data_IF_857988171057
#
_entry.id   IF_857988171057
#
_cell.length_a   1.000
_cell.length_b   1.000
_cell.length_c   1.000
_cell.angle_alpha   90.00
_cell.angle_beta   90.00
_cell.angle_gamma   90.00
#
_symmetry.space_group_name_H-M   'P 1'
#
loop_
_entity.id
_entity.type
_entity.pdbx_description
1 polymer ?
#
# COMPACT_ATOMS: atom_id res chain seq x y z
N UNK A 1 -39.44 -9.76 28.74
CA UNK A 1 -39.00 -8.88 28.88
C UNK A 1 -37.58 -9.61 29.25
N UNK A 2 -36.51 -10.14 28.58
CA UNK A 2 -35.52 -8.70 28.57
C UNK A 2 -34.78 -9.65 27.15
N UNK A 3 -35.11 -8.71 25.59
CA UNK A 3 -33.68 -9.03 24.34
C UNK A 3 -33.77 -8.26 24.05
N UNK A 4 -32.95 -7.10 24.98
CA UNK A 4 -32.31 -5.68 24.43
C UNK A 4 -30.78 -6.01 25.40
N UNK A 5 -30.23 -6.78 24.94
CA UNK A 5 -29.01 -7.09 24.79
C UNK A 5 -28.11 -6.79 23.53
N UNK A 6 -28.29 -6.00 22.48
CA UNK A 6 -28.05 -5.63 21.27
C UNK A 6 -26.68 -5.96 21.27
N UNK A 7 -26.06 -7.28 20.95
CA UNK A 7 -25.09 -6.80 19.43
C UNK A 7 -23.95 -5.73 18.78
N UNK A 8 -23.69 -5.30 20.11
CA UNK A 8 -22.33 -3.87 19.60
C UNK A 8 -21.16 -3.99 19.70
N UNK A 9 -20.86 -5.11 20.46
CA UNK A 9 -19.45 -5.59 20.35
C UNK A 9 -19.04 -5.97 18.95
N UNK A 10 -20.12 -7.18 18.86
CA UNK A 10 -20.27 -7.84 16.91
C UNK A 10 -19.85 -6.91 16.51
N UNK A 11 -20.74 -5.65 16.14
CA UNK A 11 -20.21 -5.04 14.98
C UNK A 11 -19.26 -4.11 15.09
N UNK A 12 -18.67 -3.62 16.22
CA UNK A 12 -16.85 -3.20 16.25
C UNK A 12 -15.71 -3.76 15.86
N UNK A 13 -16.19 -5.32 16.20
CA UNK A 13 -15.32 -6.66 15.73
C UNK A 13 -15.55 -6.62 14.72
N UNK A 14 -16.40 -6.64 14.18
CA UNK A 14 -16.21 -7.02 12.44
C UNK A 14 -15.85 -5.89 11.57
N UNK A 15 -16.25 -4.37 12.12
CA UNK A 15 -15.36 -3.29 11.17
C UNK A 15 -13.87 -3.23 11.21
N UNK A 16 -13.33 -3.65 12.59
CA UNK A 16 -11.97 -3.89 12.43
C UNK A 16 -11.47 -5.03 11.98
N UNK A 17 -11.98 -5.93 11.82
CA UNK A 17 -12.00 -7.23 11.10
C UNK A 17 -11.90 -6.73 9.58
N UNK A 18 -12.59 -5.97 9.13
CA UNK A 18 -12.92 -5.79 8.00
C UNK A 18 -11.79 -4.55 7.35
N UNK A 19 -11.23 -3.88 8.22
CA UNK A 19 -9.92 -2.91 8.37
C UNK A 19 -8.90 -3.65 7.71
N UNK A 20 -8.47 -4.66 9.22
CA UNK A 20 -7.59 -5.30 9.19
C UNK A 20 -7.31 -6.65 7.78
N UNK A 21 -8.29 -6.90 7.06
CA UNK A 21 -8.64 -7.74 6.09
C UNK A 21 -8.12 -6.87 4.70
N UNK A 22 -8.56 -5.83 4.41
CA UNK A 22 -8.45 -4.62 3.96
C UNK A 22 -7.13 -4.38 3.38
N UNK A 23 -6.42 -4.00 4.60
CA UNK A 23 -4.90 -3.80 4.86
C UNK A 23 -4.05 -4.96 4.38
N UNK A 24 -4.15 -6.28 4.95
CA UNK A 24 -3.49 -7.32 4.88
C UNK A 24 -3.64 -7.52 2.73
N UNK A 25 -4.35 -7.27 2.56
CA UNK A 25 -4.89 -7.46 1.06
C UNK A 25 -3.87 -6.47 0.30
N UNK A 26 -3.93 -5.38 0.94
CA UNK A 26 -2.72 -4.22 0.12
C UNK A 26 -0.72 -5.00 0.05
N UNK A 27 -0.58 -5.85 1.35
CA UNK A 27 0.33 -6.26 2.06
C UNK A 27 0.97 -7.54 0.94
N UNK A 28 -0.13 -8.64 1.79
CA UNK A 28 0.05 -10.04 1.06
C UNK A 28 0.42 -9.78 -0.66
N UNK A 29 -0.29 -9.50 -1.20
CA UNK A 29 0.31 -9.54 -2.89
C UNK A 29 1.90 -8.79 -3.37
N UNK A 30 2.11 -8.06 -2.01
CA UNK A 30 3.57 -8.20 -2.45
C UNK A 30 4.62 -8.39 -1.63
N UNK A 31 4.27 -9.59 -1.05
CA UNK A 31 5.14 -10.21 -0.12
C UNK A 31 6.60 -10.69 -0.71
N UNK A 32 6.63 -10.84 -2.37
CA UNK A 32 7.51 -11.51 -2.51
C UNK A 32 8.59 -10.05 -2.49
N UNK A 33 8.32 -9.02 -2.46
CA UNK A 33 8.93 -7.81 -2.47
C UNK A 33 9.48 -7.34 -1.18
N UNK A 34 9.17 -8.02 -0.01
CA UNK A 34 9.56 -8.24 1.51
C UNK A 34 10.74 -9.31 1.67
N UNK A 35 10.56 -10.40 1.13
CA UNK A 35 11.15 -11.40 0.77
C UNK A 35 12.60 -11.54 0.15
N UNK A 36 12.17 -10.57 -1.08
CA UNK A 36 13.38 -10.21 -1.81
C UNK A 36 13.99 -9.12 -0.91
N UNK A 37 13.78 -8.24 -0.38
CA UNK A 37 14.15 -7.11 0.54
C UNK A 37 15.02 -8.29 1.05
N UNK A 38 14.61 -8.89 2.51
CA UNK A 38 15.11 -9.50 3.49
C UNK A 38 16.40 -10.36 3.06
N UNK A 39 16.27 -11.60 1.86
CA UNK A 39 17.16 -11.73 1.21
C UNK A 39 18.12 -11.03 0.88
N UNK A 40 17.93 -9.78 0.07
CA UNK A 40 19.70 -8.81 -0.40
C UNK A 40 20.06 -8.29 0.98
N UNK A 41 18.91 -8.16 2.50
CA UNK A 41 19.51 -7.34 3.54
C UNK A 41 20.30 -8.40 3.97
N UNK A 42 19.78 -10.02 4.13
CA UNK A 42 20.58 -11.02 4.98
C UNK A 42 22.08 -11.11 4.21
N UNK A 43 22.03 -11.07 2.80
CA UNK A 43 23.23 -11.60 2.42
C UNK A 43 24.18 -10.23 2.04
N UNK A 44 23.67 -9.25 2.05
CA UNK A 44 24.82 -8.11 1.37
C UNK A 44 25.28 -7.25 2.16
N UNK A 45 24.13 -6.73 3.50
CA UNK A 45 24.76 -5.78 4.59
C UNK A 45 26.27 -6.00 5.36
N UNK A 46 26.74 -5.40 5.95
CA UNK A 46 28.36 -5.55 6.53
C UNK A 46 28.36 -6.68 7.48
N UNK A 47 27.31 -7.18 8.28
CA UNK A 47 26.58 -8.21 9.20
C UNK A 47 26.58 -8.98 8.39
N UNK A 48 25.89 -9.58 7.30
CA UNK A 48 25.28 -10.52 6.22
C UNK A 48 26.41 -11.61 6.00
N UNK A 49 25.67 -12.73 5.02
CA UNK A 49 26.67 -13.92 4.96
C UNK A 49 27.47 -14.00 3.81
N UNK A 50 27.25 -12.87 3.03
CA UNK A 50 28.25 -12.39 1.58
C UNK A 50 28.22 -10.73 1.79
N UNK A 51 28.71 -9.97 2.58
CA UNK A 51 29.31 -8.48 2.70
C UNK A 51 29.57 -8.17 1.27
N UNK A 52 28.33 -7.47 0.62
CA UNK A 52 29.27 -6.52 -0.46
C UNK A 52 28.81 -4.92 -0.26
N UNK A 53 29.70 -3.73 -0.43
CA UNK A 53 29.33 -2.46 -0.11
C UNK A 53 28.49 -2.10 -1.72
N UNK A 54 28.53 -2.14 -2.65
CA UNK A 54 27.66 -2.15 -3.94
C UNK A 54 25.87 -2.41 -3.75
N UNK A 55 25.86 -4.26 -3.61
CA UNK A 55 24.60 -4.73 -3.32
C UNK A 55 23.34 -4.15 -2.08
N UNK A 56 24.32 -4.27 -1.30
CA UNK A 56 23.63 -3.12 -0.04
C UNK A 56 23.76 -1.97 -0.25
N UNK A 57 23.62 -1.24 -0.88
CA UNK A 57 23.52 0.03 -1.05
C UNK A 57 21.67 -0.14 -1.81
N UNK A 58 21.05 -1.28 -2.09
CA UNK A 58 19.54 -1.53 -2.39
C UNK A 58 18.59 -2.15 -1.46
N UNK A 59 19.42 -1.95 -0.18
CA UNK A 59 18.57 -2.17 0.75
C UNK A 59 17.41 -1.09 1.08
N UNK A 60 18.28 0.07 1.04
CA UNK A 60 17.97 1.77 1.48
C UNK A 60 16.89 2.02 0.77
N UNK A 61 16.87 1.95 -0.81
CA UNK A 61 16.12 2.57 -1.52
C UNK A 61 14.54 1.31 -1.62
N UNK A 62 15.15 0.19 -1.52
CA UNK A 62 13.86 -0.94 -1.26
C UNK A 62 12.81 -0.43 -0.34
N UNK A 63 13.29 -0.34 0.48
CA UNK A 63 12.46 -0.33 2.27
C UNK A 63 11.79 1.35 1.89
N UNK A 64 12.66 2.43 1.16
CA UNK A 64 12.33 3.74 1.50
C UNK A 64 11.28 3.48 0.10
N UNK A 65 11.27 3.64 -0.70
CA UNK A 65 10.56 3.70 -2.05
C UNK A 65 9.95 2.41 -2.55
N UNK A 66 10.94 1.75 -3.14
CA UNK A 66 10.28 0.70 -3.62
C UNK A 66 8.49 -0.43 -2.95
N UNK A 67 9.31 -0.72 -1.87
CA UNK A 67 8.28 -1.64 -0.75
C UNK A 67 6.93 -0.58 -0.31
N UNK A 68 6.64 0.77 -0.12
CA UNK A 68 5.93 1.66 0.34
C UNK A 68 5.17 1.74 -1.19
N UNK A 69 5.71 1.74 -2.02
CA UNK A 69 5.14 2.63 -3.64
C UNK A 69 4.14 1.24 -3.98
N UNK A 70 4.46 -0.21 -3.95
CA UNK A 70 3.89 -1.55 -4.13
C UNK A 70 2.94 -1.45 -3.05
N UNK A 71 2.59 -0.95 -2.29
CA UNK A 71 1.62 -1.17 -1.20
C UNK A 71 0.53 -0.28 -1.31
N UNK A 72 1.10 1.43 -1.92
CA UNK A 72 0.26 2.51 -2.13
C UNK A 72 -0.34 1.63 -3.69
N UNK A 73 0.69 1.55 -4.58
CA UNK A 73 -0.15 1.24 -5.75
C UNK A 73 -1.32 0.01 -5.94
N UNK A 74 -1.14 -1.35 -4.29
CA UNK A 74 -2.06 -2.51 -4.44
C UNK A 74 -3.44 -1.55 -3.87
N UNK A 75 -3.33 -0.52 -2.94
CA UNK A 75 -4.22 -0.11 -2.36
C UNK A 75 -5.16 0.72 -3.46
N UNK A 76 -4.37 1.50 -4.55
CA UNK A 76 -5.03 2.36 -5.30
C UNK A 76 -5.67 1.29 -6.13
N UNK A 77 -5.15 0.16 -6.66
CA UNK A 77 -5.99 -0.49 -7.01
C UNK A 77 -6.84 -1.25 -7.24
N UNK A 78 -6.66 -1.69 -5.95
CA UNK A 78 -8.27 -2.55 -4.88
C UNK A 78 -9.54 -1.46 -5.34
N UNK A 79 -9.06 -0.22 -5.15
CA UNK A 79 -10.09 1.17 -4.93
C UNK A 79 -10.55 1.46 -6.54
N UNK A 80 -9.77 1.68 -7.76
CA UNK A 80 -10.00 2.35 -8.80
C UNK A 80 -9.45 1.47 -10.04
N UNK A 81 -9.39 0.27 -9.89
CA UNK A 81 -8.30 -0.54 -10.55
C UNK A 81 -6.84 -0.02 -11.17
N UNK A 82 -6.40 -0.06 -12.23
CA UNK A 82 -5.07 -0.16 -12.65
C UNK A 82 -4.85 1.22 -12.50
N UNK A 83 -5.73 2.37 -13.27
CA UNK A 83 -5.29 3.32 -13.03
C UNK A 83 -5.43 4.24 -11.68
N UNK A 84 -6.69 3.63 -10.82
CA UNK A 84 -6.55 3.58 -9.24
C UNK A 84 -4.72 3.51 -8.47
N UNK A 85 -4.30 2.27 -9.50
CA UNK A 85 -3.31 2.40 -8.43
C UNK A 85 -2.03 2.95 -9.17
N UNK A 86 -1.82 3.31 -10.41
CA UNK A 86 -0.98 4.41 -10.80
C UNK A 86 -0.79 5.73 -10.13
N UNK A 87 -2.07 6.06 -9.51
CA UNK A 87 -2.76 7.04 -8.68
C UNK A 87 -2.05 7.18 -7.36
N UNK A 88 -2.63 6.10 -7.05
CA UNK A 88 -2.34 5.50 -5.73
C UNK A 88 -0.66 5.12 -5.53
N UNK A 89 0.27 4.87 -6.25
CA UNK A 89 1.94 5.00 -6.49
C UNK A 89 2.34 6.53 -6.33
N UNK A 90 1.76 7.23 -7.35
CA UNK A 90 2.04 8.94 -7.33
C UNK A 90 1.73 9.10 -6.02
N UNK A 91 0.39 8.94 -5.46
CA UNK A 91 0.37 9.38 -3.92
C UNK A 91 1.36 8.99 -2.82
N UNK A 92 2.11 8.26 -2.83
CA UNK A 92 2.56 7.33 -1.78
C UNK A 92 3.77 8.02 -2.18
N UNK A 93 3.96 8.38 -3.44
CA UNK A 93 5.66 8.92 -3.42
C UNK A 93 5.64 10.30 -2.72
N UNK A 94 4.16 11.15 -2.85
CA UNK A 94 4.31 12.45 -2.28
C UNK A 94 4.41 12.49 -0.43
N UNK A 95 4.10 10.95 -0.03
CA UNK A 95 4.45 11.04 1.63
C UNK A 95 5.94 10.95 1.62
N UNK A 96 6.38 9.57 0.75
CA UNK A 96 7.52 9.29 1.01
C UNK A 96 8.72 10.46 0.94
N UNK A 97 8.38 11.45 -0.06
CA UNK A 97 9.40 12.36 -0.12
C UNK A 97 9.50 13.29 1.08
N UNK A 98 7.79 13.05 1.76
CA UNK A 98 7.91 14.05 2.61
C UNK A 98 8.25 13.42 3.96
N UNK A 99 8.45 12.48 4.49
CA UNK A 99 9.37 11.99 5.27
C UNK A 99 10.70 11.17 5.32
N UNK A 100 11.40 11.27 6.60
CA UNK A 100 12.88 10.66 6.56
C UNK A 100 12.87 9.06 7.07
N UNK A 101 11.41 8.50 6.90
CA UNK A 101 11.28 6.74 7.40
C UNK A 101 10.27 6.36 6.57
N UNK A 102 10.28 5.28 6.65
CA UNK A 102 9.49 3.93 5.63
C UNK A 102 8.25 4.28 5.19
N UNK A 103 7.35 4.81 4.66
CA UNK A 103 5.89 5.07 5.32
C UNK A 103 5.27 4.06 4.63
N UNK A 104 5.25 3.12 5.25
CA UNK A 104 4.06 1.90 4.74
C UNK A 104 2.59 2.25 5.39
N UNK A 105 2.40 2.75 6.77
CA UNK A 105 1.52 3.73 6.63
C UNK A 105 0.73 4.54 5.97
N UNK A 106 1.66 5.32 5.73
CA UNK A 106 1.55 6.30 4.68
C UNK A 106 1.02 5.89 3.34
N UNK A 107 1.52 4.69 2.75
CA UNK A 107 1.18 4.12 1.55
C UNK A 107 0.00 3.67 1.17
N UNK A 108 -0.44 2.88 2.69
CA UNK A 108 -1.45 2.29 3.01
C UNK A 108 -2.87 3.31 3.60
N UNK A 109 -2.64 4.37 3.67
CA UNK A 109 -3.65 5.67 3.67
C UNK A 109 -4.08 6.06 2.35
N UNK A 110 -2.90 6.67 1.38
CA UNK A 110 -2.44 7.07 0.39
C UNK A 110 -2.94 6.39 -1.04
N UNK A 111 -2.65 5.21 -0.91
CA UNK A 111 -2.82 4.03 -2.13
C UNK A 111 -4.48 4.38 -2.74
N UNK A 112 -5.33 4.15 -1.24
CA UNK A 112 -7.28 3.72 -1.71
C UNK A 112 -7.62 5.32 -1.93
N UNK A 113 -6.86 6.45 -1.25
CA UNK A 113 -7.56 7.57 -1.66
C UNK A 113 -6.86 8.37 -2.81
N UNK A 114 -5.96 7.86 -3.31
CA UNK A 114 -5.47 7.92 -4.59
C UNK A 114 -6.59 7.28 -5.55
N UNK A 115 -7.31 6.14 -5.85
CA UNK A 115 -7.67 5.46 -6.12
C UNK A 115 -9.38 5.71 -6.11
N UNK A 116 -9.56 6.32 -5.09
CA UNK A 116 -11.18 7.44 -4.97
C UNK A 116 -11.23 8.14 -5.73
N UNK A 117 -9.50 9.32 -5.74
CA UNK A 117 -9.89 10.53 -6.63
C UNK A 117 -9.65 9.84 -8.00
N UNK A 118 -9.09 8.90 -8.19
CA UNK A 118 -9.24 8.69 -9.74
C UNK A 118 -10.56 8.23 -10.20
N UNK A 119 -11.67 7.54 -9.46
CA UNK A 119 -12.73 7.02 -9.49
C UNK A 119 -13.83 8.10 -9.47
N UNK A 120 -13.39 8.70 -8.80
CA UNK A 120 -14.42 9.76 -8.49
C UNK A 120 -14.73 10.73 -10.08
N UNK A 121 -13.32 10.84 -10.47
CA UNK A 121 -12.63 11.77 -11.75
C UNK A 121 -13.36 11.06 -12.82
N UNK A 122 -12.86 9.88 -13.12
CA UNK A 122 -13.51 9.18 -14.25
C UNK A 122 -14.97 9.31 -14.09
N UNK A 123 -15.58 8.74 -13.47
CA UNK A 123 -17.50 8.95 -13.32
C UNK A 123 -17.92 10.44 -13.65
N UNK A 124 -17.09 11.58 -13.28
CA UNK A 124 -17.35 12.46 -13.12
C UNK A 124 -17.37 12.95 -15.28
N UNK A 125 -16.56 12.69 -15.53
CA UNK A 125 -15.82 12.77 -16.96
C UNK A 125 -16.27 11.40 -18.19
N UNK A 126 -16.88 10.89 -17.50
CA UNK A 126 -17.54 9.32 -18.28
C UNK A 126 -18.76 10.21 -19.36
N UNK A 127 -18.50 9.90 -20.75
CA UNK A 127 -19.78 10.56 -21.58
C UNK A 127 -19.26 11.52 -21.81
N UNK A 128 -18.29 12.92 -21.18
CA UNK A 128 -17.83 14.18 -21.58
C UNK A 128 -16.04 13.85 -22.68
N UNK A 129 -15.82 12.78 -22.32
CA UNK A 129 -14.53 12.61 -23.78
C UNK A 129 -15.10 12.00 -24.61
N UNK A 130 -14.84 12.62 -25.91
CA UNK A 130 -14.59 11.87 -27.14
C UNK A 130 -14.10 11.12 -27.71
N UNK A 131 -14.93 9.24 -27.25
CA UNK A 131 -13.67 8.23 -28.35
C UNK A 131 -13.39 8.90 -29.44
N UNK A 132 -12.01 8.96 -29.73
CA UNK A 132 -11.71 9.37 -31.29
C UNK A 132 -12.15 7.96 -31.92
#
# INVERSE_FOLDING_TARGET
>A
MSNLQTNTKGKAQERVQKFGSFLSGMVLPNIGAFIAWGLITALFIPTGWLPDAYFAKLVGPMITYLLPLLIGYTGGKIVGGTRGGVIGAIATMGVVVGADIPMFMGAMIMGPLGGLVIKKFDGLVEGKIPAG
#
